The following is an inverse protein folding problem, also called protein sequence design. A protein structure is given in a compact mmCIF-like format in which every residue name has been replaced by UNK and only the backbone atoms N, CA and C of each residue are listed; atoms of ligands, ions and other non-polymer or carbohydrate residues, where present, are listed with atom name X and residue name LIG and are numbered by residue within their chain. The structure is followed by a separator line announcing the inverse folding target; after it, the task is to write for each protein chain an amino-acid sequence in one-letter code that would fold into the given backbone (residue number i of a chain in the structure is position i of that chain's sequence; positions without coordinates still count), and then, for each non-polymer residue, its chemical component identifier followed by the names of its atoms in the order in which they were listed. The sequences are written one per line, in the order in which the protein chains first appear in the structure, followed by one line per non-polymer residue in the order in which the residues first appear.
data_IF_191755356128
#
_entry.id   IF_191755356128
#
_cell.length_a   1.000
_cell.length_b   1.000
_cell.length_c   1.000
_cell.angle_alpha   90.00
_cell.angle_beta   90.00
_cell.angle_gamma   90.00
#
_symmetry.space_group_name_H-M   'P 1'
#
loop_
_entity.id
_entity.type
_entity.pdbx_description
1 polymer ?
#
# COMPACT_ATOMS: atom_id res chain seq x y z
N UNK A 1 5.52 -15.01 -10.84
CA UNK A 1 4.43 -14.42 -11.59
C UNK A 1 3.63 -15.23 -11.78
N UNK A 2 2.26 -15.02 -11.00
CA UNK A 2 1.12 -15.36 -10.47
C UNK A 2 -0.05 -15.00 -11.99
N UNK A 3 0.55 -14.68 -13.08
CA UNK A 3 -0.37 -14.67 -14.07
C UNK A 3 -0.66 -15.52 -15.44
N UNK A 4 -0.01 -16.68 -14.81
CA UNK A 4 -0.20 -17.61 -15.84
C UNK A 4 -0.37 -19.00 -14.67
N UNK A 5 -1.06 -20.27 -15.58
CA UNK A 5 -1.25 -20.86 -15.09
C UNK A 5 -0.66 -22.00 -15.23
N UNK A 6 -0.04 -21.81 -16.59
CA UNK A 6 1.12 -22.72 -17.05
C UNK A 6 1.78 -21.86 -18.36
N UNK A 7 3.42 -22.45 -17.91
CA UNK A 7 4.78 -21.93 -18.71
C UNK A 7 5.08 -23.39 -19.37
N UNK A 8 5.16 -23.46 -20.55
CA UNK A 8 5.64 -24.39 -21.10
C UNK A 8 7.16 -24.14 -22.17
N UNK A 9 8.67 -24.30 -21.40
CA UNK A 9 9.55 -23.64 -22.45
C UNK A 9 9.71 -24.64 -22.95
N UNK A 10 9.81 -24.56 -24.41
CA UNK A 10 10.29 -25.57 -25.41
C UNK A 10 11.51 -24.94 -26.23
N UNK A 11 12.43 -26.06 -25.98
CA UNK A 11 13.69 -25.63 -27.62
C UNK A 11 13.42 -26.49 -28.78
N UNK A 12 13.75 -25.28 -29.76
CA UNK A 12 13.03 -25.53 -30.95
C UNK A 12 14.47 -25.22 -31.85
N UNK A 13 15.16 -26.54 -32.38
CA UNK A 13 16.41 -26.21 -33.41
C UNK A 13 15.87 -25.39 -34.43
N UNK A 14 16.71 -24.53 -34.55
CA UNK A 14 17.14 -23.75 -35.95
C UNK A 14 17.57 -24.31 -37.44
N UNK A 15 17.56 -23.79 -38.25
CA UNK A 15 18.05 -24.60 -39.33
C UNK A 15 19.55 -24.34 -39.41
N UNK A 16 20.59 -23.67 -38.40
CA UNK A 16 21.83 -23.68 -37.74
C UNK A 16 22.47 -24.51 -37.00
N UNK A 17 23.74 -24.75 -37.25
CA UNK A 17 24.03 -25.83 -36.22
C UNK A 17 24.61 -24.96 -35.13
N UNK A 18 23.96 -25.30 -34.17
CA UNK A 18 24.61 -24.72 -32.68
C UNK A 18 23.51 -23.84 -31.87
N UNK A 19 22.34 -23.31 -32.72
CA UNK A 19 21.35 -22.53 -32.20
C UNK A 19 20.04 -22.94 -31.90
N UNK A 20 19.58 -22.90 -31.46
CA UNK A 20 17.80 -22.90 -30.93
C UNK A 20 17.11 -21.94 -30.46
N UNK A 21 15.65 -21.80 -31.03
CA UNK A 21 14.95 -21.14 -30.59
C UNK A 21 14.56 -21.22 -29.14
N UNK A 22 13.93 -20.51 -28.58
CA UNK A 22 13.23 -20.73 -26.72
C UNK A 22 11.88 -20.29 -27.67
N UNK A 23 10.58 -21.44 -27.45
CA UNK A 23 9.63 -21.09 -27.07
C UNK A 23 9.43 -21.24 -26.14
N UNK A 24 8.24 -20.13 -25.68
CA UNK A 24 7.40 -20.41 -24.45
C UNK A 24 5.94 -19.63 -24.64
N UNK A 25 5.70 -21.22 -24.58
CA UNK A 25 4.18 -21.34 -24.28
C UNK A 25 3.33 -21.25 -23.23
N UNK A 26 2.86 -19.71 -22.87
CA UNK A 26 2.45 -19.49 -21.70
C UNK A 26 0.43 -19.82 -22.00
N UNK A 27 -0.08 -19.87 -20.63
CA UNK A 27 -1.69 -20.52 -20.14
C UNK A 27 -2.15 -19.21 -19.57
N UNK A 28 -2.98 -18.02 -20.05
CA UNK A 28 -2.92 -16.74 -18.84
C UNK A 28 -3.88 -17.67 -17.61
N UNK A 29 -3.92 -17.17 -16.41
CA UNK A 29 -4.27 -17.69 -15.42
C UNK A 29 -5.94 -16.36 -15.32
N UNK A 30 -6.13 -16.97 -14.15
CA UNK A 30 -7.46 -16.21 -13.59
C UNK A 30 -6.93 -14.92 -12.33
N UNK A 31 -6.74 -13.39 -12.76
CA UNK A 31 -5.60 -12.99 -12.03
C UNK A 31 -6.67 -11.83 -11.27
N UNK A 32 -8.03 -11.78 -11.27
CA UNK A 32 -9.16 -11.28 -10.86
C UNK A 32 -9.46 -11.93 -9.40
N UNK A 33 -9.64 -11.28 -8.53
CA UNK A 33 -10.16 -11.43 -7.34
C UNK A 33 -11.24 -11.16 -6.06
N UNK A 34 -11.63 -11.89 -5.74
CA UNK A 34 -12.97 -11.28 -4.99
C UNK A 34 -12.57 -11.91 -3.31
N UNK A 35 -12.57 -10.56 -2.20
CA UNK A 35 -12.61 -11.31 -1.05
C UNK A 35 -13.60 -10.83 -0.38
N UNK A 36 -14.13 -11.50 1.01
CA UNK A 36 -14.99 -11.20 1.82
C UNK A 36 -14.96 -11.66 2.88
N UNK A 37 -14.61 -11.04 4.25
CA UNK A 37 -13.97 -11.01 5.64
C UNK A 37 -15.61 -10.46 6.74
N UNK A 38 -15.58 -11.38 8.00
CA UNK A 38 -16.26 -10.80 8.79
C UNK A 38 -15.31 -10.87 9.98
N UNK A 39 -15.61 -10.16 11.01
CA UNK A 39 -14.72 -10.24 12.49
C UNK A 39 -15.78 -9.79 13.45
N UNK A 40 -15.02 -10.08 14.94
CA UNK A 40 -15.79 -9.47 15.93
C UNK A 40 -14.86 -8.63 16.70
N UNK A 41 -14.24 -7.58 17.24
CA UNK A 41 -13.04 -6.75 18.14
C UNK A 41 -14.37 -5.95 19.33
N UNK A 42 -13.89 -6.18 20.47
CA UNK A 42 -14.53 -5.59 21.67
C UNK A 42 -14.85 -3.80 21.52
N UNK A 43 -13.93 -3.69 20.43
CA UNK A 43 -13.90 -2.08 20.09
C UNK A 43 -14.74 -1.65 18.96
N UNK A 44 -14.71 -2.60 18.07
CA UNK A 44 -15.13 -2.07 16.11
C UNK A 44 -16.94 -3.04 16.34
N UNK A 45 -17.34 -4.06 17.36
CA UNK A 45 -18.09 -4.76 17.38
C UNK A 45 -17.87 -5.93 16.42
N UNK A 46 -19.27 -6.07 15.52
CA UNK A 46 -19.27 -6.52 14.23
C UNK A 46 -18.61 -5.84 13.17
N UNK A 47 -17.79 -6.42 12.20
CA UNK A 47 -17.53 -5.67 10.83
C UNK A 47 -17.42 -6.71 9.67
N UNK A 48 -17.21 -6.08 8.79
CA UNK A 48 -17.25 -6.43 7.24
C UNK A 48 -16.46 -5.87 6.65
N UNK A 49 -15.79 -6.62 5.92
CA UNK A 49 -14.42 -6.40 5.18
C UNK A 49 -15.03 -7.05 3.37
N UNK A 50 -15.23 -5.73 2.82
CA UNK A 50 -14.91 -6.53 1.39
C UNK A 50 -13.85 -6.04 0.40
N UNK A 51 -13.95 -7.10 -1.00
CA UNK A 51 -12.97 -6.45 -1.69
C UNK A 51 -12.74 -6.84 -3.10
N UNK A 52 -12.52 -6.68 -4.18
CA UNK A 52 -12.32 -7.27 -5.61
C UNK A 52 -10.90 -6.49 -5.94
N UNK A 53 -10.40 -7.04 -7.02
CA UNK A 53 -9.15 -6.71 -7.55
C UNK A 53 -8.72 -7.62 -8.73
N UNK A 54 -8.03 -6.48 -9.38
CA UNK A 54 -7.34 -7.40 -10.99
C UNK A 54 -5.77 -7.04 -10.76
N UNK A 55 -4.82 -8.39 -10.39
CA UNK A 55 -3.56 -7.67 -10.99
C UNK A 55 -2.74 -8.25 -12.24
N UNK A 56 -3.28 -7.85 -13.24
CA UNK A 56 -3.20 -8.19 -14.42
C UNK A 56 -4.32 -7.21 -15.77
N UNK A 57 -4.31 -5.86 -14.45
CA UNK A 57 -5.48 -5.30 -15.46
C UNK A 57 -4.65 -5.00 -16.96
N UNK A 58 -5.57 -5.31 -18.06
CA UNK A 58 -5.28 -4.79 -19.55
C UNK A 58 -4.14 -5.69 -20.22
N UNK A 59 -3.60 -6.78 -19.29
CA UNK A 59 -3.06 -8.04 -19.49
C UNK A 59 -1.39 -7.21 -19.31
N UNK A 60 -0.92 -6.01 -18.50
CA UNK A 60 0.11 -5.19 -18.79
C UNK A 60 0.47 -4.99 -16.92
N UNK A 61 0.07 -5.91 -16.31
CA UNK A 61 0.55 -6.44 -14.86
C UNK A 61 0.27 -5.27 -14.20
N UNK A 62 -0.73 -4.43 -14.31
CA UNK A 62 -1.09 -3.31 -13.09
C UNK A 62 -2.20 -3.97 -12.98
N UNK A 63 -2.09 -3.33 -11.27
CA UNK A 63 -3.09 -4.11 -9.84
C UNK A 63 -3.95 -2.64 -10.07
N UNK A 64 -5.10 -3.76 -10.31
CA UNK A 64 -6.71 -2.44 -9.55
C UNK A 64 -7.61 -3.45 -8.75
N UNK A 65 -7.33 -2.24 -7.11
CA UNK A 65 -8.65 -3.13 -6.36
C UNK A 65 -9.15 -1.83 -5.71
N UNK A 66 -10.03 -2.53 -5.38
CA UNK A 66 -10.78 -1.66 -4.60
C UNK A 66 -11.47 -2.36 -3.35
N UNK A 67 -11.49 -1.97 -2.27
CA UNK A 67 -11.61 -2.60 -0.99
C UNK A 67 -12.69 -1.59 -0.27
N UNK A 68 -13.19 -2.28 0.87
CA UNK A 68 -14.78 -1.29 1.85
C UNK A 68 -14.69 -2.04 3.07
N UNK A 69 -14.56 -1.27 4.40
CA UNK A 69 -14.77 -2.36 5.55
C UNK A 69 -16.23 -1.13 6.01
N UNK A 70 -16.75 -1.87 6.46
CA UNK A 70 -17.87 -1.39 7.69
C UNK A 70 -18.12 -2.10 9.37
N UNK A 71 -17.91 -1.21 10.39
CA UNK A 71 -17.56 -1.24 11.05
C UNK A 71 -18.79 -0.29 12.05
N UNK A 72 -19.22 -0.36 13.55
CA UNK A 72 -20.03 0.52 14.80
C UNK A 72 -19.23 1.45 14.30
N UNK A 73 -17.93 1.22 13.94
CA UNK A 73 -16.92 2.65 14.59
C UNK A 73 -16.03 3.24 13.56
N UNK A 74 -16.08 2.46 12.38
CA UNK A 74 -15.50 2.76 11.00
C UNK A 74 -16.39 2.54 9.95
N UNK A 75 -16.14 3.19 9.05
CA UNK A 75 -16.12 2.81 7.70
C UNK A 75 -15.34 3.29 6.72
N UNK A 76 -14.85 2.54 5.69
CA UNK A 76 -13.76 2.93 4.97
C UNK A 76 -13.93 2.17 3.89
N UNK A 77 -13.67 2.60 2.56
CA UNK A 77 -13.47 2.46 1.00
C UNK A 77 -12.55 2.96 0.67
N UNK A 78 -11.35 1.94 -0.14
CA UNK A 78 -10.61 2.45 -0.59
C UNK A 78 -10.23 2.12 -2.42
N UNK A 79 -9.46 2.47 -3.10
CA UNK A 79 -8.82 2.49 -4.49
C UNK A 79 -7.69 2.17 -4.51
N UNK A 80 -7.24 1.56 -5.05
CA UNK A 80 -5.51 1.26 -5.44
C UNK A 80 -5.30 1.00 -6.76
N UNK A 81 -4.50 1.93 -7.54
CA UNK A 81 -4.06 1.47 -8.75
C UNK A 81 -2.18 1.54 -8.54
N UNK A 82 -1.98 0.15 -8.94
CA UNK A 82 -0.14 0.24 -9.19
C UNK A 82 -0.09 -0.52 -10.35
N UNK A 83 1.07 0.70 -11.26
CA UNK A 83 1.89 0.53 -11.77
C UNK A 83 3.44 -0.07 -11.88
N UNK A 84 3.65 -0.78 -11.88
CA UNK A 84 5.40 -1.86 -11.27
C UNK A 84 6.14 -1.32 -11.80
N UNK A 85 5.77 -0.48 -13.08
CA UNK A 85 6.83 -0.69 -14.35
C UNK A 85 6.61 0.65 -14.99
N UNK A 86 6.55 1.63 -14.53
CA UNK A 86 6.11 3.13 -15.06
C UNK A 86 7.34 3.42 -16.47
N UNK A 87 6.50 3.66 -17.23
CA UNK A 87 7.78 3.32 -18.48
C UNK A 87 8.30 2.61 -18.88
N UNK A 88 8.27 1.02 -18.67
CA UNK A 88 8.99 0.44 -18.74
C UNK A 88 9.95 -0.30 -17.83
N UNK A 89 10.18 1.01 -16.72
CA UNK A 89 11.36 1.33 -16.03
C UNK A 89 11.60 0.37 -14.89
N UNK A 90 12.57 0.12 -13.88
CA UNK A 90 12.49 -0.63 -12.35
C UNK A 90 11.25 0.38 -11.70
N UNK A 91 10.68 2.29 -11.67
CA UNK A 91 9.86 2.74 -10.96
C UNK A 91 8.81 2.05 -10.91
N UNK A 92 8.45 2.17 -9.61
CA UNK A 92 6.89 1.67 -9.65
C UNK A 92 6.19 2.51 -9.67
N UNK A 93 4.89 2.97 -9.19
CA UNK A 93 3.77 3.87 -9.20
C UNK A 93 2.77 3.52 -8.28
N UNK A 94 2.32 3.99 -7.78
CA UNK A 94 1.22 3.64 -6.48
C UNK A 94 0.49 4.75 -6.72
N UNK A 95 -1.46 4.61 -6.97
CA UNK A 95 -1.77 5.52 -6.67
C UNK A 95 -3.34 5.14 -5.30
N UNK A 96 -3.23 6.21 -4.87
CA UNK A 96 -4.74 5.63 -3.67
C UNK A 96 -5.84 6.37 -3.86
N UNK A 97 -6.63 6.18 -3.52
CA UNK A 97 -8.09 7.13 -2.96
C UNK A 97 -9.21 6.25 -2.09
N UNK A 98 -9.30 7.44 -1.15
CA UNK A 98 -10.23 6.40 0.23
C UNK A 98 -10.26 7.52 0.56
N UNK A 99 -12.05 7.11 1.32
CA UNK A 99 -12.96 7.50 2.06
C UNK A 99 -12.88 6.56 3.53
N UNK A 100 -12.74 7.40 4.78
CA UNK A 100 -12.95 6.23 6.14
C UNK A 100 -13.41 7.52 7.15
N UNK A 101 -14.49 7.08 7.55
CA UNK A 101 -15.11 7.71 8.66
C UNK A 101 -14.83 6.72 10.26
N UNK A 102 -15.09 7.50 10.47
CA UNK A 102 -14.13 6.87 12.33
C UNK A 102 -14.92 7.53 13.52
N UNK A 103 -15.55 6.64 14.54
CA UNK A 103 -15.79 6.94 15.44
C UNK A 103 -15.11 6.67 16.96
N UNK A 104 -14.60 7.88 17.51
CA UNK A 104 -13.47 7.85 17.98
C UNK A 104 -14.55 8.13 19.63
N UNK A 105 -13.79 8.11 21.24
CA UNK A 105 -14.21 7.78 21.84
C UNK A 105 -14.89 9.62 22.27
N UNK A 106 -13.85 10.56 21.58
CA UNK A 106 -13.85 12.01 22.12
C UNK A 106 -14.63 12.77 21.16
N UNK A 107 -14.47 12.06 19.90
CA UNK A 107 -14.89 12.94 18.47
C UNK A 107 -15.21 12.07 17.20
N UNK A 108 -16.25 12.55 16.72
CA UNK A 108 -16.16 11.80 14.92
C UNK A 108 -15.24 12.41 14.21
N UNK A 109 -14.30 11.73 12.95
CA UNK A 109 -13.25 11.68 12.18
C UNK A 109 -13.62 11.62 10.91
N UNK A 110 -13.87 12.35 10.08
CA UNK A 110 -13.68 11.94 8.49
C UNK A 110 -12.97 12.19 7.98
N UNK A 111 -12.56 11.46 7.01
CA UNK A 111 -10.91 12.04 6.28
C UNK A 111 -11.17 11.07 4.39
N UNK A 112 -11.29 12.21 3.53
CA UNK A 112 -11.20 11.83 1.95
C UNK A 112 -9.83 12.20 1.80
N UNK A 113 -9.59 11.60 1.09
CA UNK A 113 -8.09 11.81 0.23
C UNK A 113 -7.38 10.85 -0.12
N UNK A 114 -6.20 11.54 -0.50
CA UNK A 114 -4.95 11.21 -2.47
C UNK A 114 -3.54 10.48 -1.80
N UNK A 115 -2.92 9.47 -2.22
CA UNK A 115 -1.38 9.55 -1.92
C UNK A 115 -1.27 8.85 -3.48
N UNK A 116 -0.47 9.70 -4.21
CA UNK A 116 0.63 9.42 -5.18
C UNK A 116 1.86 8.65 -4.40
N UNK A 117 2.49 7.42 -4.73
CA UNK A 117 3.90 6.93 -3.99
C UNK A 117 4.43 6.02 -5.25
N UNK A 118 5.83 6.53 -4.86
CA UNK A 118 6.86 5.97 -6.04
C UNK A 118 7.96 5.17 -5.23
N UNK A 119 8.24 3.81 -5.78
CA UNK A 119 9.33 3.07 -5.63
C UNK A 119 10.16 2.53 -6.15
N UNK A 120 11.40 2.85 -6.16
CA UNK A 120 13.02 2.40 -7.15
C UNK A 120 13.75 1.36 -6.42
N UNK A 121 13.99 0.19 -7.47
CA UNK A 121 15.18 -0.68 -6.15
C UNK A 121 16.73 -0.32 -6.57
N UNK A 122 17.02 0.41 -5.59
CA UNK A 122 18.86 0.31 -5.18
C UNK A 122 19.55 0.14 -4.81
N UNK A 123 19.44 -1.11 -5.13
CA UNK A 123 20.11 -2.32 -4.61
C UNK A 123 19.18 -3.95 -4.46
N UNK A 124 20.03 -4.83 -4.65
CA UNK A 124 19.42 -6.21 -4.83
C UNK A 124 18.58 -5.95 -3.51
N UNK A 125 18.71 -5.88 -2.12
CA UNK A 125 17.91 -5.94 -1.08
C UNK A 125 17.44 -4.53 -1.04
N UNK A 126 17.64 -3.60 -1.55
CA UNK A 126 17.11 -1.97 -0.94
C UNK A 126 16.05 -1.25 -1.97
N UNK A 127 15.12 -0.57 -1.40
CA UNK A 127 14.20 0.17 -2.06
C UNK A 127 14.04 1.42 -1.47
N UNK A 128 14.38 2.45 -2.56
CA UNK A 128 13.87 4.18 -2.13
C UNK A 128 12.50 4.19 -2.66
N UNK A 129 11.80 5.27 -1.48
CA UNK A 129 10.58 5.17 -1.25
C UNK A 129 10.36 6.67 -1.23
N UNK A 130 9.57 7.34 -2.10
CA UNK A 130 8.79 8.67 -2.01
C UNK A 130 7.15 9.24 -2.18
N UNK A 131 6.71 9.86 -1.94
CA UNK A 131 5.07 10.19 -2.04
C UNK A 131 4.68 11.65 -1.52
N UNK A 132 3.73 11.70 -1.86
CA UNK A 132 2.65 12.49 -1.73
C UNK A 132 1.53 12.20 -1.18
N UNK A 133 0.64 12.96 0.08
CA UNK A 133 -0.21 12.65 0.81
C UNK A 133 -0.87 13.76 0.43
N UNK A 134 -2.62 13.99 0.40
CA UNK A 134 -3.04 15.05 0.40
C UNK A 134 -4.82 14.17 0.93
N UNK A 135 -4.85 15.18 2.32
CA UNK A 135 -5.82 14.99 2.77
C UNK A 135 -6.89 16.01 3.19
N UNK A 136 -8.23 16.28 3.16
CA UNK A 136 -9.37 16.66 3.97
C UNK A 136 -9.41 15.63 4.95
N UNK A 137 -9.70 16.67 6.26
CA UNK A 137 -10.55 15.59 7.64
C UNK A 137 -11.52 16.86 8.46
N UNK A 138 -12.19 16.07 8.59
CA UNK A 138 -13.06 16.75 9.71
C UNK A 138 -13.59 16.57 11.40
N UNK A 139 -13.58 17.06 11.81
CA UNK A 139 -13.23 16.72 12.84
C UNK A 139 -14.80 17.29 13.57
N UNK A 140 -15.70 16.76 14.41
CA UNK A 140 -16.98 17.04 14.68
C UNK A 140 -17.32 16.32 15.59
N UNK A 141 -18.50 16.06 16.41
CA UNK A 141 -19.02 16.07 17.66
C UNK A 141 -17.95 15.95 18.64
N UNK A 142 -17.31 16.64 19.36
CA UNK A 142 -15.88 16.91 20.38
C UNK A 142 -17.05 16.94 21.57
N UNK A 143 -16.82 15.68 21.91
CA UNK A 143 -16.74 15.98 23.22
C UNK A 143 -15.93 17.23 24.31
N UNK A 144 -17.13 17.41 25.53
CA UNK A 144 -16.67 18.59 26.00
C UNK A 144 -15.26 17.92 27.14
N UNK A 145 -15.10 16.80 26.94
CA UNK A 145 -13.56 16.77 28.25
C UNK A 145 -12.70 16.18 26.87
N UNK A 146 -13.09 16.11 26.00
CA UNK A 146 -11.50 15.97 24.98
C UNK A 146 -10.62 17.54 25.01
N UNK A 147 -9.42 17.39 24.69
CA UNK A 147 -8.00 17.61 24.95
C UNK A 147 -8.39 19.07 24.00
N UNK A 148 -7.39 19.92 24.45
CA UNK A 148 -7.34 21.39 23.71
C UNK A 148 -7.15 21.16 22.22
N UNK A 149 -5.57 20.51 21.93
CA UNK A 149 -5.21 19.91 20.75
C UNK A 149 -6.39 18.90 19.76
N UNK A 150 -7.58 18.64 20.39
CA UNK A 150 -8.68 18.06 19.63
C UNK A 150 -9.06 19.22 19.26
N UNK A 151 -9.78 20.15 19.77
CA UNK A 151 -10.64 21.37 19.97
C UNK A 151 -10.45 22.18 19.40
N UNK A 152 -8.88 22.53 19.09
CA UNK A 152 -8.69 22.96 18.18
C UNK A 152 -8.61 23.02 16.68
N UNK A 153 -8.59 21.75 16.51
CA UNK A 153 -8.98 20.78 15.48
C UNK A 153 -10.43 20.46 14.77
N UNK A 154 -11.40 21.55 15.48
CA UNK A 154 -12.60 21.14 15.40
C UNK A 154 -12.92 21.69 13.67
N UNK A 155 -13.85 21.13 12.81
CA UNK A 155 -14.38 21.23 11.63
C UNK A 155 -13.63 20.85 10.58
N UNK A 156 -13.49 21.74 9.43
CA UNK A 156 -12.06 20.83 8.58
C UNK A 156 -11.17 21.51 8.17
N UNK A 157 -10.22 20.41 8.02
CA UNK A 157 -8.74 20.70 7.77
C UNK A 157 -8.11 19.80 6.76
N UNK A 158 -7.14 20.28 6.43
CA UNK A 158 -6.01 19.89 5.61
C UNK A 158 -5.13 19.57 5.86
N UNK A 159 -4.91 18.04 5.46
CA UNK A 159 -2.99 17.39 5.39
C UNK A 159 -2.51 17.23 4.30
N UNK A 160 -1.79 18.10 4.04
CA UNK A 160 -0.80 18.03 2.93
C UNK A 160 1.02 17.46 3.29
N UNK A 161 1.03 16.37 3.15
CA UNK A 161 2.29 15.23 3.48
C UNK A 161 3.15 15.10 2.76
N UNK A 162 4.67 15.54 2.14
CA UNK A 162 5.98 14.45 1.64
C UNK A 162 6.38 14.02 2.47
N UNK A 163 6.97 12.34 2.07
CA UNK A 163 7.31 11.85 2.16
C UNK A 163 8.70 11.10 1.69
N UNK A 164 9.88 10.58 1.86
CA UNK A 164 10.81 10.08 1.19
C UNK A 164 11.26 8.68 2.25
N UNK A 165 11.69 7.81 1.82
CA UNK A 165 12.46 6.38 2.99
C UNK A 165 12.76 5.28 1.85
N UNK A 166 13.63 4.56 2.79
CA UNK A 166 14.81 3.96 2.31
C UNK A 166 14.75 2.66 3.27
N UNK A 167 14.27 1.34 2.39
CA UNK A 167 14.24 0.10 3.04
C UNK A 167 14.98 -0.67 2.67
N UNK A 168 15.35 -1.73 3.17
CA UNK A 168 16.06 -2.95 2.87
C UNK A 168 15.55 -4.36 3.75
N UNK A 169 15.33 -4.91 2.62
CA UNK A 169 14.91 -6.56 3.20
C UNK A 169 15.77 -7.33 2.66
N UNK A 170 16.66 -8.09 3.48
CA UNK A 170 17.94 -9.19 3.00
C UNK A 170 16.77 -10.67 3.64
N UNK A 171 15.50 -10.66 3.81
CA UNK A 171 15.11 -12.05 4.73
C UNK A 171 15.39 -12.90 3.20
N UNK A 172 15.38 -14.27 3.53
CA UNK A 172 14.88 -15.52 3.10
C UNK A 172 13.45 -15.65 2.32
N UNK A 173 12.70 -15.06 2.99
CA UNK A 173 11.19 -15.02 2.83
C UNK A 173 10.14 -14.09 3.10
N UNK A 174 9.84 -13.61 2.27
CA UNK A 174 8.91 -12.32 2.30
C UNK A 174 7.98 -12.62 3.59
N UNK A 175 6.88 -13.90 3.76
CA UNK A 175 5.73 -14.54 4.21
C UNK A 175 6.32 -15.16 5.83
N UNK A 176 7.15 -15.96 5.52
CA UNK A 176 7.84 -16.65 6.85
C UNK A 176 9.50 -16.65 6.99
N UNK A 177 9.74 -15.64 7.35
CA UNK A 177 11.45 -15.11 7.57
C UNK A 177 12.16 -16.00 8.63
N UNK A 178 13.02 -16.85 8.31
CA UNK A 178 13.63 -17.25 9.25
C UNK A 178 15.15 -17.00 9.28
N UNK A 179 15.57 -16.13 8.89
CA UNK A 179 16.81 -15.57 8.25
C UNK A 179 17.04 -14.72 7.14
N UNK A 180 17.55 -13.00 8.23
CA UNK A 180 18.52 -12.05 7.00
C UNK A 180 17.33 -11.09 8.44
N UNK A 181 17.72 -9.63 7.73
CA UNK A 181 17.25 -8.60 8.49
C UNK A 181 16.08 -7.74 7.66
N UNK A 182 15.52 -6.89 8.43
CA UNK A 182 14.46 -5.85 7.75
C UNK A 182 14.49 -4.29 8.39
N UNK A 183 14.84 -3.67 7.58
CA UNK A 183 15.56 -2.02 8.26
C UNK A 183 14.93 -1.37 7.31
N UNK A 184 14.53 -0.16 7.75
CA UNK A 184 13.88 1.07 7.10
C UNK A 184 14.08 2.45 8.10
N UNK A 185 13.98 3.50 7.18
CA UNK A 185 13.96 5.09 7.88
C UNK A 185 12.69 5.47 7.08
N UNK A 186 12.18 6.24 7.51
CA UNK A 186 11.50 7.06 6.67
C UNK A 186 11.21 8.40 7.45
N UNK A 187 11.10 9.25 6.54
CA UNK A 187 11.01 10.69 6.57
C UNK A 187 9.75 11.49 6.10
N UNK A 188 8.79 11.72 7.61
CA UNK A 188 7.83 12.85 6.71
C UNK A 188 7.45 14.07 6.92
N UNK A 189 7.28 14.99 5.90
CA UNK A 189 7.19 16.49 6.23
C UNK A 189 5.71 17.00 6.41
N UNK A 190 4.94 17.32 6.93
CA UNK A 190 3.76 17.92 6.97
C UNK A 190 3.45 19.44 6.80
N UNK A 191 2.63 20.12 5.88
CA UNK A 191 2.34 22.00 6.30
C UNK A 191 3.86 22.71 5.81
N UNK A 192 3.47 23.72 6.49
CA UNK A 192 4.53 24.61 5.96
C UNK A 192 4.64 24.93 4.48
N UNK A 193 5.65 24.93 3.77
CA UNK A 193 5.64 25.36 2.12
C UNK A 193 4.60 24.51 1.75
N UNK A 194 4.13 22.96 2.09
CA UNK A 194 3.38 22.20 0.90
C UNK A 194 1.72 22.87 1.10
N UNK A 195 1.71 23.54 2.34
CA UNK A 195 0.45 24.05 3.00
C UNK A 195 -0.44 23.11 3.22
N UNK A 196 -1.70 23.33 4.06
CA UNK A 196 -2.35 22.79 4.86
C UNK A 196 -2.68 23.23 6.22
N UNK A 197 -2.99 22.78 7.22
CA UNK A 197 -3.35 22.86 8.69
C UNK A 197 -2.25 22.40 9.74
N UNK A 198 -1.78 20.87 9.09
CA UNK A 198 -0.96 20.13 9.90
C UNK A 198 0.20 20.63 9.83
N UNK A 199 0.97 21.11 10.65
CA UNK A 199 2.61 21.31 10.74
C UNK A 199 3.47 20.14 11.41
N UNK A 200 4.01 19.40 10.80
CA UNK A 200 4.97 18.54 11.58
C UNK A 200 6.47 17.89 10.72
N UNK A 201 6.89 17.22 11.22
CA UNK A 201 8.52 16.49 11.00
C UNK A 201 8.35 15.22 11.75
N UNK A 202 8.24 14.23 11.08
CA UNK A 202 8.37 12.55 11.28
C UNK A 202 9.20 12.39 10.96
N UNK A 203 10.15 11.40 11.82
CA UNK A 203 10.65 10.52 11.72
C UNK A 203 10.34 8.23 12.14
N UNK A 204 10.42 7.69 11.12
CA UNK A 204 10.01 6.58 11.55
C UNK A 204 10.94 5.45 11.23
N UNK A 205 11.71 4.92 12.05
CA UNK A 205 12.53 3.60 12.01
C UNK A 205 11.87 2.23 12.49
N UNK A 206 12.16 1.64 11.45
CA UNK A 206 11.91 0.01 11.78
C UNK A 206 13.31 -1.00 11.49
N UNK A 207 13.38 -1.94 12.05
CA UNK A 207 14.14 -2.72 12.34
C UNK A 207 13.88 -4.49 12.70
N UNK A 208 14.15 -5.44 11.84
CA UNK A 208 13.48 -6.83 11.88
C UNK A 208 14.84 -7.21 11.72
N UNK A 209 15.04 -8.43 12.86
CA UNK A 209 15.91 -9.43 12.85
C UNK A 209 15.34 -11.14 13.47
N UNK A 210 15.80 -11.68 11.98
CA UNK A 210 15.01 -13.14 11.70
C UNK A 210 16.46 -14.26 12.25
N UNK A 211 16.34 -15.50 13.12
CA UNK A 211 17.03 -16.18 13.24
C UNK A 211 15.94 -17.40 13.34
N UNK A 212 16.07 -18.64 13.00
CA UNK A 212 15.57 -19.68 12.90
C UNK A 212 16.26 -20.36 14.08
N UNK A 213 15.32 -20.97 15.27
CA UNK A 213 15.99 -21.65 16.02
C UNK A 213 15.71 -23.15 15.33
N UNK A 214 16.45 -24.31 15.81
CA UNK A 214 16.51 -25.50 15.32
C UNK A 214 15.92 -26.60 16.09
#
# INVERSE_FOLDING_TARGET
LRYFDEVNPQLVPTGNPGEVDLKVGVKEGNTGSINVGFGYSTYDKFGIAGGISEANLFGQGYYLGLQGYTSTKENSVRGTFINPRLYNSNLGLSLQLYGVEEEWTDFDKRTVGGRISFMYPIGEYSTLNWGYRLDRYTLKNIEPWATSIIKDYEGTNWASVASVGVGRDSTNSATFPSRGTREGITLEYGGGGLGGDDNFFKVTGEYGFFYGLK
#
